data_IF_054365281721
#
_entry.id   IF_054365281721
#
_cell.length_a   1.000
_cell.length_b   1.000
_cell.length_c   1.000
_cell.angle_alpha   90.00
_cell.angle_beta   90.00
_cell.angle_gamma   90.00
#
_symmetry.space_group_name_H-M   'P 1'
#
loop_
_entity.id
_entity.type
_entity.pdbx_description
1 polymer ?
#
# COMPACT_ATOMS: atom_id res chain seq x y z
N UNK A 1 -62.01 -1.03 -25.71
CA UNK A 1 -62.00 0.68 -25.54
C UNK A 1 -61.72 0.61 -23.96
N UNK A 2 -60.34 1.14 -23.65
CA UNK A 2 -59.50 1.26 -22.74
C UNK A 2 -57.86 1.25 -22.98
N UNK A 3 -57.74 2.58 -22.70
CA UNK A 3 -56.63 3.18 -22.91
C UNK A 3 -55.03 3.02 -22.17
N UNK A 4 -54.53 2.80 -23.21
CA UNK A 4 -52.90 3.10 -22.49
C UNK A 4 -52.36 3.97 -22.22
N UNK A 5 -52.18 4.32 -21.35
CA UNK A 5 -50.96 5.87 -20.79
C UNK A 5 -49.16 5.27 -20.84
N UNK A 6 -49.01 5.70 -21.69
CA UNK A 6 -47.40 5.94 -22.00
C UNK A 6 -47.36 6.94 -21.15
N UNK A 7 -45.81 6.85 -19.81
CA UNK A 7 -45.58 7.74 -18.95
C UNK A 7 -44.03 8.31 -19.62
N UNK A 8 -43.59 9.52 -20.05
CA UNK A 8 -42.92 9.73 -21.07
C UNK A 8 -41.46 10.10 -20.01
N UNK A 9 -40.39 9.68 -20.38
CA UNK A 9 -39.18 9.90 -20.33
C UNK A 9 -38.94 11.82 -20.32
N UNK A 10 -38.14 12.69 -19.70
CA UNK A 10 -37.59 13.64 -19.53
C UNK A 10 -36.40 13.49 -19.54
N UNK A 11 -35.82 13.71 -20.69
CA UNK A 11 -34.37 13.76 -20.67
C UNK A 11 -34.12 15.21 -19.92
N UNK A 12 -33.09 15.32 -18.87
CA UNK A 12 -32.17 16.15 -18.41
C UNK A 12 -31.31 16.76 -19.19
N UNK A 13 -31.33 18.22 -19.60
CA UNK A 13 -30.06 18.78 -20.90
C UNK A 13 -29.22 18.82 -19.95
N UNK A 14 -27.85 18.31 -20.45
CA UNK A 14 -26.53 18.57 -20.02
C UNK A 14 -26.49 20.59 -19.85
N UNK A 15 -25.95 20.71 -19.39
CA UNK A 15 -25.38 22.35 -19.37
C UNK A 15 -24.37 22.14 -19.97
N UNK A 16 -23.39 23.04 -20.93
CA UNK A 16 -22.06 22.87 -21.54
C UNK A 16 -21.18 23.57 -20.87
N UNK A 17 -19.84 22.58 -20.41
CA UNK A 17 -19.01 23.74 -19.65
C UNK A 17 -18.18 24.41 -20.43
N UNK A 18 -17.44 25.51 -20.59
CA UNK A 18 -16.52 26.09 -21.11
C UNK A 18 -15.47 25.78 -20.58
N UNK A 19 -14.83 25.78 -21.76
CA UNK A 19 -13.48 25.77 -21.33
C UNK A 19 -12.63 26.89 -21.48
N UNK A 20 -11.53 27.14 -20.58
CA UNK A 20 -10.88 28.54 -20.31
C UNK A 20 -9.50 27.62 -20.62
N UNK A 21 -9.05 28.90 -21.62
CA UNK A 21 -7.73 29.43 -22.09
C UNK A 21 -6.39 28.43 -22.97
N UNK A 22 -6.43 28.44 -24.10
CA UNK A 22 -5.08 28.34 -25.15
C UNK A 22 -4.50 29.44 -24.66
N UNK A 23 -3.53 28.88 -24.54
CA UNK A 23 -1.65 29.92 -24.37
C UNK A 23 -1.01 29.04 -25.03
N UNK A 24 -1.11 29.35 -26.48
CA UNK A 24 0.12 28.80 -27.58
C UNK A 24 0.99 29.89 -27.64
N UNK A 25 2.11 29.79 -26.96
CA UNK A 25 3.73 30.50 -27.96
C UNK A 25 4.32 29.92 -28.40
N UNK A 26 4.96 30.12 -29.75
CA UNK A 26 5.04 29.43 -30.92
C UNK A 26 6.53 29.75 -30.50
N UNK A 27 7.15 28.68 -30.75
CA UNK A 27 8.56 29.38 -31.89
C UNK A 27 8.63 28.89 -32.60
N UNK A 28 8.72 28.61 -34.03
CA UNK A 28 9.21 28.99 -35.67
C UNK A 28 10.40 28.13 -35.16
N UNK A 29 10.86 27.07 -36.35
CA UNK A 29 12.04 26.47 -36.90
C UNK A 29 11.39 26.55 -38.13
N UNK A 30 12.14 26.71 -38.90
CA UNK A 30 11.66 26.78 -40.41
C UNK A 30 12.15 25.37 -41.33
N UNK A 31 11.07 25.33 -41.71
CA UNK A 31 11.29 23.75 -43.03
C UNK A 31 11.51 24.58 -44.05
N UNK A 32 12.82 23.98 -44.47
CA UNK A 32 13.53 24.27 -46.02
C UNK A 32 13.37 22.64 -46.74
N UNK A 33 12.34 23.05 -47.44
CA UNK A 33 11.73 22.15 -48.43
C UNK A 33 12.76 21.49 -49.53
N UNK A 34 13.70 20.90 -49.82
CA UNK A 34 14.27 19.99 -50.78
C UNK A 34 13.85 19.08 -51.25
N UNK A 35 12.82 18.99 -52.23
CA UNK A 35 12.35 17.08 -52.25
C UNK A 35 13.00 16.28 -53.69
N UNK A 36 13.22 15.22 -53.46
CA UNK A 36 13.09 14.31 -54.39
C UNK A 36 12.65 13.19 -54.11
N UNK A 37 12.22 12.33 -54.44
CA UNK A 37 11.47 10.79 -55.43
C UNK A 37 11.99 9.70 -53.74
N UNK A 38 10.81 9.22 -53.88
CA UNK A 38 10.42 7.20 -53.66
C UNK A 38 11.18 6.56 -54.53
N UNK A 39 12.00 6.14 -53.84
CA UNK A 39 12.15 4.46 -53.88
C UNK A 39 12.24 3.52 -52.76
N UNK A 40 11.25 2.61 -53.66
CA UNK A 40 11.02 1.66 -52.65
C UNK A 40 12.45 0.40 -53.02
N UNK A 41 12.94 -0.56 -52.55
CA UNK A 41 13.63 -1.82 -52.22
C UNK A 41 14.36 -2.13 -51.34
N UNK A 42 13.27 -3.65 -50.67
CA UNK A 42 13.73 -4.15 -50.05
C UNK A 42 15.02 -5.07 -50.47
N UNK A 43 16.03 -5.01 -49.28
CA UNK A 43 17.46 -5.98 -49.58
C UNK A 43 17.85 -6.09 -48.07
N UNK A 44 17.82 -7.63 -48.46
CA UNK A 44 18.38 -8.50 -46.80
C UNK A 44 19.72 -8.61 -47.25
N UNK A 45 20.42 -7.65 -46.78
CA UNK A 45 22.29 -7.49 -46.62
C UNK A 45 22.48 -8.40 -45.29
N UNK A 46 23.24 -9.38 -45.55
CA UNK A 46 23.99 -10.34 -45.03
C UNK A 46 25.43 -9.79 -44.73
N UNK A 47 25.81 -9.12 -43.09
CA UNK A 47 27.29 -8.74 -42.82
C UNK A 47 27.69 -9.57 -42.53
N UNK A 48 28.76 -10.42 -42.88
CA UNK A 48 29.68 -10.93 -42.60
C UNK A 48 30.75 -10.22 -41.46
N UNK A 49 30.59 -10.50 -40.34
CA UNK A 49 31.44 -9.95 -39.28
C UNK A 49 32.86 -10.59 -39.45
N UNK A 50 34.21 -9.95 -40.07
CA UNK A 50 35.47 -10.35 -39.65
C UNK A 50 35.84 -9.82 -38.89
N UNK A 51 35.99 -10.71 -37.62
CA UNK A 51 36.67 -10.87 -36.77
C UNK A 51 38.35 -10.54 -36.95
N UNK A 52 38.64 -8.85 -36.05
CA UNK A 52 40.16 -8.81 -36.00
C UNK A 52 39.91 -8.69 -34.70
N UNK A 53 41.05 -9.37 -33.98
CA UNK A 53 41.44 -9.79 -32.84
C UNK A 53 42.63 -8.81 -32.29
N UNK A 54 42.04 -7.67 -31.66
CA UNK A 54 42.93 -6.60 -30.70
C UNK A 54 43.37 -7.38 -29.52
N UNK A 55 44.54 -6.55 -28.71
CA UNK A 55 45.26 -7.35 -27.64
C UNK A 55 44.27 -6.61 -26.67
N UNK A 56 43.75 -7.37 -25.70
CA UNK A 56 42.62 -7.23 -24.64
C UNK A 56 43.29 -6.19 -23.31
N UNK A 57 43.48 -5.24 -23.12
CA UNK A 57 44.28 -5.03 -21.63
C UNK A 57 43.15 -4.97 -20.64
N UNK A 58 44.04 -5.49 -19.78
CA UNK A 58 42.85 -5.68 -18.76
C UNK A 58 42.65 -4.88 -17.83
N UNK A 59 41.93 -3.99 -17.63
CA UNK A 59 41.12 -3.00 -17.39
C UNK A 59 40.88 -3.89 -15.79
N UNK A 60 41.64 -4.26 -14.57
CA UNK A 60 41.21 -4.43 -13.10
C UNK A 60 40.02 -2.87 -12.63
N UNK A 61 39.06 -3.66 -12.69
CA UNK A 61 37.66 -3.12 -11.93
C UNK A 61 38.29 -3.45 -10.36
N UNK A 62 38.72 -1.84 -9.79
CA UNK A 62 38.53 -2.20 -8.31
C UNK A 62 36.98 -2.12 -7.68
N UNK A 63 36.09 -3.33 -7.14
CA UNK A 63 35.56 -2.94 -6.50
C UNK A 63 35.36 -1.69 -5.72
N UNK A 64 34.41 -0.68 -5.62
CA UNK A 64 34.07 0.51 -4.61
C UNK A 64 32.93 -0.65 -3.91
N UNK A 65 33.18 -1.33 -2.77
CA UNK A 65 31.77 -1.52 -1.81
C UNK A 65 31.67 -0.03 -1.35
N UNK A 66 30.89 0.22 -2.19
CA UNK A 66 29.92 1.57 -1.24
C UNK A 66 29.58 0.63 0.52
N UNK A 67 29.79 0.83 1.26
CA UNK A 67 29.61 0.49 2.87
C UNK A 67 28.66 1.45 2.73
N UNK A 68 27.22 1.92 2.83
CA UNK A 68 26.47 2.42 3.63
C UNK A 68 26.99 2.65 5.18
N UNK A 69 26.92 3.77 5.14
CA UNK A 69 27.52 4.29 6.75
C UNK A 69 26.06 4.56 7.31
N UNK A 70 25.39 4.03 7.94
CA UNK A 70 24.58 4.44 8.85
C UNK A 70 24.82 3.53 10.58
N UNK A 71 26.13 4.16 10.56
CA UNK A 71 26.58 3.82 12.26
C UNK A 71 26.71 5.51 12.66
N UNK A 72 26.19 6.18 13.35
CA UNK A 72 25.89 7.99 14.41
C UNK A 72 24.65 7.70 14.18
N UNK A 73 23.77 8.27 15.49
CA UNK A 73 22.65 8.73 16.33
C UNK A 73 22.47 9.75 14.72
N UNK A 74 21.49 9.60 14.57
CA UNK A 74 21.23 11.03 13.70
C UNK A 74 20.84 12.05 14.49
N UNK A 75 21.87 12.82 14.74
CA UNK A 75 21.45 14.28 15.41
C UNK A 75 20.38 15.49 14.56
N UNK A 76 19.59 14.58 14.52
CA UNK A 76 18.18 15.75 13.66
C UNK A 76 17.57 16.29 14.96
N UNK A 77 16.78 17.26 14.75
CA UNK A 77 15.62 17.61 15.14
C UNK A 77 14.79 16.17 15.67
N UNK A 78 14.54 16.58 17.14
CA UNK A 78 13.61 14.95 17.90
C UNK A 78 12.61 14.98 17.24
N UNK A 79 11.85 13.91 16.66
CA UNK A 79 10.65 13.75 16.33
C UNK A 79 10.10 13.18 17.50
N UNK A 80 8.94 14.26 18.11
CA UNK A 80 7.98 14.15 19.68
C UNK A 80 6.66 13.93 19.29
N UNK A 81 6.40 12.45 19.38
CA UNK A 81 4.69 11.77 19.57
C UNK A 81 4.62 11.58 21.04
N UNK A 82 4.97 11.97 21.73
CA UNK A 82 4.13 12.10 22.91
C UNK A 82 3.04 12.25 23.66
N UNK A 83 2.10 11.45 23.87
CA UNK A 83 0.71 11.99 24.42
C UNK A 83 0.08 11.60 22.71
N UNK A 84 0.37 11.16 22.04
CA UNK A 84 -0.17 10.59 20.73
C UNK A 84 -0.32 8.86 20.66
N UNK A 85 -1.16 8.51 19.99
CA UNK A 85 -1.84 7.12 20.22
C UNK A 85 -1.78 7.20 18.56
N UNK A 86 -1.30 5.95 18.00
CA UNK A 86 -0.82 5.12 16.69
C UNK A 86 -1.63 3.79 16.71
N UNK A 87 -2.44 3.16 15.71
CA UNK A 87 -3.21 2.00 15.80
C UNK A 87 -2.24 1.71 14.14
N UNK A 88 -2.02 0.64 14.43
CA UNK A 88 -0.98 0.09 13.27
C UNK A 88 -1.39 -1.29 12.80
N UNK A 89 -1.82 -1.25 11.72
CA UNK A 89 -2.76 -2.55 11.30
C UNK A 89 -1.78 -3.22 10.34
N UNK A 90 -1.86 -4.46 10.75
CA UNK A 90 -0.83 -5.41 9.96
C UNK A 90 0.44 -5.89 10.91
N UNK A 91 0.54 -6.01 11.51
CA UNK A 91 1.64 -6.92 12.39
C UNK A 91 1.43 -7.67 12.97
N UNK A 92 2.30 -8.94 12.56
CA UNK A 92 2.00 -10.18 13.16
C UNK A 92 3.09 -11.20 13.80
N UNK A 93 4.30 -10.34 13.32
CA UNK A 93 5.71 -10.79 14.16
C UNK A 93 6.64 -9.70 14.11
N UNK A 94 8.03 -9.63 14.19
CA UNK A 94 9.03 -8.91 14.19
C UNK A 94 9.71 -8.87 13.40
N UNK A 95 9.63 -9.27 12.16
CA UNK A 95 10.26 -9.10 10.79
C UNK A 95 9.43 -7.76 9.70
N UNK A 96 8.12 -7.85 9.65
CA UNK A 96 8.05 -6.95 9.07
C UNK A 96 7.86 -5.07 9.48
N UNK A 97 7.32 -4.73 8.21
CA UNK A 97 7.55 -2.89 8.07
C UNK A 97 6.94 -2.21 9.25
N UNK A 98 5.37 -3.32 9.36
CA UNK A 98 4.38 -2.31 10.82
C UNK A 98 5.00 -2.69 12.07
N UNK A 99 5.95 -3.79 12.42
CA UNK A 99 6.67 -3.58 13.59
C UNK A 99 8.21 -2.54 13.77
N UNK A 100 8.62 -2.32 12.62
CA UNK A 100 9.94 -1.12 12.47
C UNK A 100 8.70 -0.11 12.62
N UNK A 101 8.22 0.20 11.79
CA UNK A 101 6.94 1.60 12.34
C UNK A 101 6.37 1.62 13.35
N UNK A 102 6.28 0.73 13.94
CA UNK A 102 5.66 0.84 15.95
C UNK A 102 6.79 0.89 16.89
N UNK A 103 8.03 0.01 16.14
CA UNK A 103 9.21 0.86 17.15
C UNK A 103 10.14 2.30 16.78
N UNK A 104 9.68 2.56 15.68
CA UNK A 104 10.10 4.02 15.64
C UNK A 104 9.21 5.14 16.26
N UNK A 105 7.71 4.85 15.86
CA UNK A 105 6.73 5.59 16.71
C UNK A 105 7.01 5.65 18.57
N UNK A 106 6.94 4.08 18.93
CA UNK A 106 7.06 3.91 20.19
C UNK A 106 9.06 4.74 20.77
N UNK A 107 9.75 4.97 20.02
CA UNK A 107 11.27 5.41 20.11
C UNK A 107 10.86 7.35 19.93
N UNK A 108 9.66 7.55 19.47
CA UNK A 108 9.22 9.22 19.55
C UNK A 108 8.22 9.03 20.13
N UNK A 109 8.01 8.17 21.62
CA UNK A 109 7.01 8.31 22.61
C UNK A 109 5.73 8.32 21.82
N UNK A 110 5.21 7.93 21.11
CA UNK A 110 3.89 7.37 20.60
C UNK A 110 3.24 6.40 21.60
N UNK A 111 1.95 6.15 21.90
CA UNK A 111 1.46 4.67 22.74
C UNK A 111 1.22 3.93 21.24
N UNK A 112 1.41 2.94 21.44
CA UNK A 112 0.98 2.01 20.51
C UNK A 112 0.32 0.76 20.65
N UNK A 113 -1.13 0.72 20.37
CA UNK A 113 -1.88 0.05 19.43
C UNK A 113 -2.09 -1.02 17.99
N UNK A 114 -1.99 -2.02 18.12
CA UNK A 114 -2.13 -3.01 17.16
C UNK A 114 -3.32 -4.22 16.19
N UNK A 115 -3.37 -3.56 15.30
CA UNK A 115 -4.13 -4.49 14.77
C UNK A 115 -3.25 -5.65 13.77
N UNK A 116 -3.88 -7.16 14.72
CA UNK A 116 -3.21 -8.46 14.14
C UNK A 116 -4.18 -9.27 13.58
N UNK A 117 -3.77 -9.67 12.28
CA UNK A 117 -4.73 -10.38 11.94
C UNK A 117 -4.89 -12.12 12.08
N UNK A 118 -6.34 -11.91 12.44
CA UNK A 118 -6.64 -13.15 13.01
C UNK A 118 -6.40 -14.37 13.32
N UNK A 119 -6.25 -15.29 12.19
CA UNK A 119 -5.24 -16.44 12.18
C UNK A 119 -3.40 -16.05 12.83
N UNK A 120 -3.00 -15.15 12.64
CA UNK A 120 -1.80 -15.12 13.49
C UNK A 120 -1.71 -14.88 14.89
N UNK A 121 -2.88 -14.26 15.53
CA UNK A 121 -3.13 -13.62 16.99
C UNK A 121 -2.81 -14.38 17.91
N UNK A 122 -3.06 -15.79 17.87
CA UNK A 122 -2.81 -16.83 18.63
C UNK A 122 -1.27 -16.28 19.02
N UNK A 123 -0.04 -16.84 17.79
CA UNK A 123 1.08 -16.87 17.83
C UNK A 123 1.63 -16.26 17.72
N UNK A 124 1.22 -15.24 17.67
CA UNK A 124 1.84 -13.37 17.77
C UNK A 124 1.55 -12.88 19.56
N UNK A 125 0.76 -13.24 19.91
CA UNK A 125 0.32 -12.72 21.47
C UNK A 125 1.24 -13.86 22.30
N UNK A 126 1.41 -15.24 21.94
CA UNK A 126 2.09 -16.37 22.76
C UNK A 126 3.53 -15.97 22.43
N UNK A 127 4.28 -15.52 21.15
CA UNK A 127 6.05 -14.90 21.19
C UNK A 127 6.21 -13.85 21.81
N UNK A 128 5.40 -12.86 21.82
CA UNK A 128 5.33 -11.68 22.41
C UNK A 128 5.60 -11.99 24.56
N UNK A 129 4.41 -12.21 24.59
CA UNK A 129 4.28 -13.08 26.15
C UNK A 129 5.41 -14.05 26.38
N UNK A 130 6.45 -14.61 25.75
CA UNK A 130 7.25 -15.74 25.96
C UNK A 130 8.64 -14.58 25.75
N UNK A 131 8.77 -13.44 25.32
CA UNK A 131 9.66 -12.80 25.37
C UNK A 131 10.25 -13.22 23.96
N UNK A 132 10.02 -13.38 22.93
CA UNK A 132 10.60 -14.14 21.75
C UNK A 132 11.15 -12.66 20.75
N UNK A 133 10.71 -11.69 21.29
CA UNK A 133 10.57 -10.24 20.26
C UNK A 133 11.33 -9.60 21.86
N UNK A 134 11.98 -10.13 22.43
CA UNK A 134 12.11 -8.90 23.32
C UNK A 134 13.75 -8.06 23.04
N UNK A 135 14.38 -8.73 22.25
CA UNK A 135 15.80 -8.19 21.25
C UNK A 135 14.82 -7.53 20.30
N UNK A 136 13.63 -7.68 19.44
CA UNK A 136 13.58 -6.95 18.69
C UNK A 136 13.14 -5.75 19.39
N UNK A 137 12.18 -6.17 20.26
CA UNK A 137 11.76 -4.53 21.02
C UNK A 137 12.64 -3.14 21.50
N UNK A 138 13.57 -3.82 21.74
CA UNK A 138 15.08 -2.90 22.46
C UNK A 138 14.23 -1.35 21.78
N UNK A 139 14.21 -0.85 22.06
CA UNK A 139 14.64 1.05 21.49
C UNK A 139 15.86 1.47 22.06
N UNK A 140 16.39 2.74 20.84
CA UNK A 140 17.40 3.17 21.29
C UNK A 140 17.90 4.05 22.64
N UNK A 141 16.64 4.18 23.68
CA UNK A 141 17.39 4.68 25.06
C UNK A 141 17.41 3.28 25.77
N UNK A 142 17.44 2.45 25.22
CA UNK A 142 17.71 1.11 25.96
C UNK A 142 16.33 0.49 26.55
N UNK A 143 15.55 1.05 26.18
CA UNK A 143 13.82 0.55 27.16
C UNK A 143 13.39 -0.76 25.77
N UNK A 144 11.83 -1.04 26.62
CA UNK A 144 11.82 -1.92 25.18
C UNK A 144 10.26 -1.34 24.76
N UNK A 145 10.14 -1.97 23.53
CA UNK A 145 8.67 -1.19 22.97
C UNK A 145 7.60 -1.61 23.73
N UNK A 146 6.48 -1.08 24.23
CA UNK A 146 5.46 -1.47 24.57
C UNK A 146 3.98 -1.43 23.62
N UNK A 147 3.49 -2.45 23.62
CA UNK A 147 2.54 -2.75 22.96
C UNK A 147 1.21 -2.65 24.05
N UNK A 148 0.86 -1.75 23.73
CA UNK A 148 -0.34 -1.93 24.57
C UNK A 148 -1.57 -1.72 25.02
N UNK A 149 -2.11 -2.54 23.68
CA UNK A 149 -3.09 -3.70 23.20
C UNK A 149 -3.22 -3.74 21.84
N UNK A 150 -3.16 -5.92 22.13
CA UNK A 150 -3.36 -6.09 20.32
C UNK A 150 -4.55 -6.09 20.32
N UNK A 151 -5.56 -5.95 19.01
CA UNK A 151 -6.91 -6.31 18.59
C UNK A 151 -6.90 -7.37 17.24
N UNK A 152 -7.66 -8.52 17.25
CA UNK A 152 -8.27 -9.17 16.29
C UNK A 152 -8.30 -8.33 15.26
N UNK A 153 -7.74 -8.77 14.07
CA UNK A 153 -8.19 -7.59 13.05
C UNK A 153 -8.57 -8.47 11.54
N UNK A 154 -9.10 -8.36 11.01
CA UNK A 154 -9.38 -8.70 9.23
C UNK A 154 -10.15 -7.49 8.57
N UNK A 155 -9.15 -6.94 8.05
CA UNK A 155 -9.45 -5.58 7.07
C UNK A 155 -10.24 -6.11 5.71
N UNK A 156 -10.39 -7.09 5.29
CA UNK A 156 -11.33 -7.41 4.35
C UNK A 156 -12.69 -7.68 4.36
N UNK A 157 -13.21 -7.40 5.55
CA UNK A 157 -14.49 -7.40 6.11
C UNK A 157 -14.22 -5.87 7.04
N UNK A 158 -15.65 -5.00 6.48
CA UNK A 158 -15.98 -3.92 6.90
C UNK A 158 -16.91 -4.13 8.12
N UNK A 159 -17.84 -5.30 8.25
CA UNK A 159 -18.46 -5.65 9.29
C UNK A 159 -19.19 -6.63 9.42
N UNK A 160 -19.89 -7.70 10.52
CA UNK A 160 -20.17 -8.87 10.31
C UNK A 160 -21.47 -9.35 9.67
N UNK A 161 -21.94 -8.93 8.86
CA UNK A 161 -23.17 -9.15 7.65
C UNK A 161 -21.66 -9.16 6.83
N UNK A 162 -20.98 -8.78 6.41
CA UNK A 162 -19.98 -9.09 5.10
C UNK A 162 -19.26 -10.51 5.10
N UNK A 163 -19.52 -10.78 6.24
CA UNK A 163 -18.21 -12.11 6.67
C UNK A 163 -19.22 -13.67 6.36
N UNK A 164 -18.76 -14.23 5.34
CA UNK A 164 -18.83 -15.57 5.13
C UNK A 164 -19.48 -16.66 6.02
N UNK A 165 -20.11 -17.60 5.95
CA UNK A 165 -20.70 -18.12 7.03
C UNK A 165 -19.18 -19.81 7.70
N UNK A 166 -18.88 -19.95 6.18
CA UNK A 166 -17.73 -20.73 5.89
C UNK A 166 -16.28 -20.18 7.27
N UNK A 167 -16.02 -18.75 6.95
CA UNK A 167 -15.63 -17.94 8.04
C UNK A 167 -15.66 -17.77 9.35
N UNK A 168 -16.83 -17.67 9.55
CA UNK A 168 -17.13 -17.37 10.80
C UNK A 168 -17.49 -18.76 11.43
N UNK A 169 -17.29 -19.46 11.07
CA UNK A 169 -16.97 -21.15 11.36
C UNK A 169 -16.01 -21.75 11.26
N UNK A 170 -14.80 -20.70 11.11
CA UNK A 170 -13.74 -21.41 10.69
C UNK A 170 -13.02 -21.35 12.13
N UNK A 171 -12.19 -22.39 13.03
CA UNK A 171 -11.78 -22.44 14.38
C UNK A 171 -10.89 -21.02 14.70
N UNK A 172 -9.90 -20.65 14.00
CA UNK A 172 -9.09 -19.24 13.88
C UNK A 172 -9.90 -17.94 14.55
N UNK A 173 -10.91 -17.86 13.76
CA UNK A 173 -12.01 -16.74 14.24
C UNK A 173 -13.42 -17.15 14.82
N UNK A 174 -13.55 -18.43 15.63
CA UNK A 174 -14.50 -18.85 16.55
C UNK A 174 -13.92 -18.07 17.92
N UNK A 175 -12.44 -18.28 18.11
CA UNK A 175 -11.76 -17.62 19.00
C UNK A 175 -11.81 -16.54 19.57
N UNK A 176 -12.35 -15.10 18.39
CA UNK A 176 -12.20 -14.14 18.68
C UNK A 176 -13.12 -13.21 18.12
N UNK A 177 -13.62 -12.40 19.06
CA UNK A 177 -14.66 -11.47 18.98
C UNK A 177 -14.26 -9.91 18.28
N UNK A 178 -15.02 -8.94 17.66
CA UNK A 178 -15.01 -7.65 17.26
C UNK A 178 -13.62 -7.78 16.33
N UNK A 179 -13.30 -8.35 15.44
CA UNK A 179 -12.43 -8.25 14.31
C UNK A 179 -12.44 -7.92 12.86
N UNK A 180 -13.87 -7.30 12.81
CA UNK A 180 -14.25 -6.21 11.66
C UNK A 180 -13.68 -4.76 11.58
N UNK A 181 -12.96 -4.47 10.60
CA UNK A 181 -12.87 -3.09 10.75
C UNK A 181 -13.66 -2.56 11.61
N UNK A 182 -14.88 -1.84 11.35
CA UNK A 182 -16.07 -0.56 12.59
C UNK A 182 -16.06 -1.70 13.77
N UNK A 183 -16.07 -3.00 14.14
CA UNK A 183 -16.43 -3.27 15.45
C UNK A 183 -14.43 -3.14 16.33
N UNK A 184 -13.13 -3.04 15.21
CA UNK A 184 -11.78 -2.89 15.76
C UNK A 184 -12.17 -1.41 16.35
N UNK A 185 -12.72 -0.35 15.26
CA UNK A 185 -12.32 0.96 15.42
C UNK A 185 -13.28 1.16 16.49
N UNK A 186 -14.93 0.77 16.85
CA UNK A 186 -15.42 0.94 18.05
C UNK A 186 -15.13 0.46 19.19
N UNK A 187 -13.95 -0.74 19.10
CA UNK A 187 -13.40 -1.21 20.61
C UNK A 187 -12.28 -0.18 21.09
N UNK A 188 -11.74 0.21 19.97
CA UNK A 188 -10.72 1.36 20.31
C UNK A 188 -11.25 2.81 20.53
N UNK A 189 -12.50 3.14 20.14
CA UNK A 189 -13.29 4.42 20.95
C UNK A 189 -13.66 4.33 22.39
N UNK A 190 -14.16 2.78 22.29
CA UNK A 190 -14.57 2.75 23.96
C UNK A 190 -13.09 2.39 24.83
N UNK A 191 -12.24 1.64 24.33
CA UNK A 191 -11.06 1.40 24.94
C UNK A 191 -10.34 3.10 25.42
N UNK A 192 -10.29 3.61 24.28
CA UNK A 192 -8.89 4.60 24.54
C UNK A 192 -9.70 6.46 24.24
N UNK A 193 -10.82 6.54 23.48
CA UNK A 193 -11.37 7.60 22.72
C UNK A 193 -10.91 8.07 21.78
N UNK A 194 -9.78 8.19 21.28
CA UNK A 194 -9.34 8.61 20.17
C UNK A 194 -7.66 8.32 19.71
N UNK A 195 -7.63 8.26 18.35
CA UNK A 195 -6.49 7.88 17.75
C UNK A 195 -5.72 9.11 17.15
N UNK A 196 -4.34 9.80 16.79
CA UNK A 196 -3.66 10.69 16.19
C UNK A 196 -2.91 10.11 14.85
N UNK A 197 -2.55 8.97 14.66
CA UNK A 197 -1.86 8.48 13.85
C UNK A 197 -2.92 6.53 13.76
N UNK A 198 -2.58 7.16 11.97
CA UNK A 198 -3.16 5.23 11.75
C UNK A 198 -2.23 5.04 10.54
N UNK A 199 -1.46 3.81 10.72
CA UNK A 199 -0.33 3.61 9.75
C UNK A 199 -0.99 2.03 9.54
N UNK A 200 -1.62 1.81 8.10
CA UNK A 200 -1.72 0.33 7.07
C UNK A 200 -0.38 -0.21 6.75
N UNK A 201 -0.25 -1.64 7.08
CA UNK A 201 0.89 -2.15 6.89
C UNK A 201 0.61 -3.51 6.18
N UNK A 202 -0.50 -3.88 5.78
CA UNK A 202 -1.11 -5.03 5.47
C UNK A 202 -0.76 -5.21 3.63
N UNK A 203 -1.27 -6.34 3.54
CA UNK A 203 -1.37 -6.94 2.19
C UNK A 203 -1.38 -8.32 1.71
N UNK A 204 -2.40 -8.32 1.19
CA UNK A 204 -2.18 -9.96 0.44
C UNK A 204 -2.52 -9.94 -0.96
N UNK A 205 -2.57 -11.05 -1.12
CA UNK A 205 -2.76 -11.61 -2.94
C UNK A 205 -3.15 -13.04 -3.10
N UNK A 206 -3.99 -13.82 -3.24
CA UNK A 206 -3.78 -14.80 -3.36
C UNK A 206 -3.13 -15.80 -4.29
N UNK A 207 -2.76 -14.89 -5.44
CA UNK A 207 -2.42 -15.55 -6.70
C UNK A 207 -1.11 -14.62 -7.29
N UNK A 208 -0.40 -14.05 -6.44
CA UNK A 208 1.15 -13.05 -6.52
C UNK A 208 1.80 -13.34 -6.90
N UNK A 209 1.72 -14.89 -7.38
CA UNK A 209 3.07 -15.41 -7.79
C UNK A 209 2.44 -15.58 -9.12
N UNK A 210 1.47 -15.68 -9.57
CA UNK A 210 1.09 -15.35 -11.29
C UNK A 210 1.14 -14.01 -12.01
N UNK A 211 1.54 -14.27 -13.16
CA UNK A 211 1.62 -13.40 -14.61
C UNK A 211 0.05 -12.63 -14.52
N UNK A 212 -0.12 -11.55 -14.31
CA UNK A 212 -1.19 -10.45 -14.59
C UNK A 212 -2.33 -11.35 -15.86
N UNK A 213 -1.73 -11.66 -16.49
CA UNK A 213 -2.41 -12.37 -17.96
C UNK A 213 -2.96 -13.80 -17.47
N UNK A 214 -2.36 -14.56 -16.67
CA UNK A 214 -2.95 -15.64 -15.71
C UNK A 214 -3.73 -15.74 -14.83
N UNK A 215 -3.60 -14.44 -14.12
CA UNK A 215 -4.20 -14.04 -12.76
C UNK A 215 -6.12 -13.75 -13.02
N UNK A 216 -6.51 -14.77 -12.24
CA UNK A 216 -7.81 -14.75 -12.40
C UNK A 216 -9.14 -13.70 -11.96
N UNK A 217 -10.25 -13.56 -12.20
CA UNK A 217 -10.82 -12.47 -12.02
C UNK A 217 -10.91 -11.91 -10.05
N UNK A 218 -11.12 -13.67 -9.60
CA UNK A 218 -11.37 -13.86 -7.89
C UNK A 218 -10.23 -12.76 -7.04
N UNK A 219 -9.12 -13.74 -7.94
CA UNK A 219 -7.55 -13.20 -7.54
C UNK A 219 -7.21 -11.83 -7.63
N UNK A 220 -7.11 -11.39 -8.22
CA UNK A 220 -7.15 -9.87 -8.57
C UNK A 220 -7.75 -8.77 -7.23
N UNK A 221 -8.89 -9.22 -7.56
CA UNK A 221 -10.44 -8.21 -7.01
C UNK A 221 -9.52 -8.91 -5.09
N UNK A 222 -9.29 -9.82 -4.79
CA UNK A 222 -8.89 -10.36 -3.62
C UNK A 222 -8.30 -9.95 -3.27
N UNK A 223 -7.05 -9.31 -4.03
CA UNK A 223 -5.44 -8.32 -3.77
C UNK A 223 -5.82 -7.36 -3.68
N UNK A 224 -6.83 -6.26 -4.47
CA UNK A 224 -7.22 -5.24 -4.51
C UNK A 224 -8.42 -4.83 -3.39
N UNK A 225 -9.01 -5.51 -2.64
CA UNK A 225 -9.58 -5.94 -1.91
C UNK A 225 -9.02 -5.71 -0.23
N UNK A 226 -8.25 -6.70 -0.08
CA UNK A 226 -7.12 -6.87 0.61
C UNK A 226 -6.05 -5.57 0.86
N UNK A 227 -5.49 -5.46 -0.20
CA UNK A 227 -4.31 -4.71 -0.34
C UNK A 227 -4.69 -3.12 -0.44
N UNK A 228 -5.50 -2.41 -1.04
CA UNK A 228 -6.13 -1.22 -1.47
C UNK A 228 -7.19 -0.44 -0.38
N UNK A 229 -8.62 -1.86 -1.04
CA UNK A 229 -9.80 -1.07 -0.12
C UNK A 229 -9.94 -1.34 1.43
N UNK A 230 -8.87 -2.18 2.04
CA UNK A 230 -8.69 -2.14 3.30
C UNK A 230 -8.06 -0.92 3.71
N UNK A 231 -7.76 -0.07 3.29
CA UNK A 231 -6.76 1.41 3.50
C UNK A 231 -8.00 2.02 3.76
N UNK A 232 -9.09 2.37 2.34
CA UNK A 232 -10.21 3.36 2.27
C UNK A 232 -10.93 2.93 3.87
N UNK A 233 -11.16 1.95 4.24
CA UNK A 233 -12.47 1.19 5.11
C UNK A 233 -11.66 1.45 6.32
N UNK A 234 -10.21 1.61 7.01
CA UNK A 234 -10.25 1.90 8.04
C UNK A 234 -9.75 3.51 7.79
N UNK A 235 -9.44 4.12 7.06
CA UNK A 235 -9.62 5.95 7.51
C UNK A 235 -11.06 5.90 7.71
N UNK A 236 -12.04 5.39 6.71
CA UNK A 236 -13.49 5.65 6.93
C UNK A 236 -13.91 5.24 8.55
N UNK A 237 -13.53 4.43 8.92
CA UNK A 237 -14.20 3.94 10.39
C UNK A 237 -12.93 4.46 11.39
N UNK A 238 -11.60 5.03 11.51
CA UNK A 238 -11.17 5.38 12.03
C UNK A 238 -11.07 6.76 11.88
N UNK A 239 -11.50 7.98 10.96
CA UNK A 239 -11.52 9.44 10.51
C UNK A 239 -12.43 10.00 12.20
N UNK A 240 -13.48 9.32 12.30
CA UNK A 240 -14.51 10.21 13.47
C UNK A 240 -13.85 10.00 14.75
N UNK A 241 -12.52 9.27 14.97
CA UNK A 241 -12.21 9.12 16.39
C UNK A 241 -10.42 9.50 15.88
N UNK A 242 -10.17 10.23 15.16
CA UNK A 242 -9.14 10.90 14.70
C UNK A 242 -9.18 12.47 14.97
N UNK A 243 -7.73 12.65 15.61
CA UNK A 243 -8.30 13.88 16.34
C UNK A 243 -7.31 14.76 15.41
N UNK A 244 -7.82 15.94 15.02
CA UNK A 244 -7.20 17.06 14.31
C UNK A 244 -5.74 17.11 14.34
N UNK A 245 -5.11 17.05 13.12
CA UNK A 245 -3.91 17.24 12.85
C UNK A 245 -2.98 15.91 12.75
N UNK A 246 -4.08 15.12 13.12
CA UNK A 246 -3.73 13.28 13.05
C UNK A 246 -3.04 13.59 11.58
N UNK A 247 -2.52 11.79 11.38
CA UNK A 247 -2.31 11.63 10.08
C UNK A 247 -2.02 10.31 10.19
N UNK A 248 -2.15 9.53 8.40
CA UNK A 248 -2.50 8.40 8.06
C UNK A 248 -1.11 8.21 7.23
N UNK A 249 -0.67 6.44 7.23
CA UNK A 249 0.20 6.53 6.49
C UNK A 249 0.45 4.68 5.71
N UNK A 250 0.65 4.72 4.63
CA UNK A 250 0.66 3.54 4.15
C UNK A 250 1.55 3.13 3.39
N UNK A 251 1.92 1.68 2.69
CA UNK A 251 3.02 1.58 2.28
C UNK A 251 2.43 0.88 0.92
N UNK A 252 3.46 1.17 0.39
CA UNK A 252 3.09 0.49 -1.22
C UNK A 252 4.49 0.22 -1.65
N UNK A 253 4.76 -0.47 -3.13
CA UNK A 253 5.55 -0.40 -3.99
C UNK A 253 5.82 0.15 -5.30
N UNK A 254 7.37 0.00 -5.77
CA UNK A 254 7.30 0.36 -7.34
C UNK A 254 6.73 0.14 -8.30
N UNK A 255 6.07 -1.51 -8.21
CA UNK A 255 5.23 -2.50 -9.21
C UNK A 255 3.86 -1.59 -9.56
N UNK A 256 3.38 -0.43 -8.84
CA UNK A 256 2.31 0.44 -9.18
C UNK A 256 2.24 1.14 -10.33
N UNK A 257 4.19 1.04 -10.40
CA UNK A 257 4.59 2.79 -11.29
C UNK A 257 5.55 2.25 -12.83
N UNK A 258 5.55 1.36 -12.57
CA UNK A 258 7.00 0.33 -13.23
C UNK A 258 6.20 -1.41 -13.45
N UNK A 259 6.76 -1.97 -14.39
CA UNK A 259 6.67 -2.66 -14.31
C UNK A 259 7.75 -3.82 -14.62
N UNK A 260 7.42 -4.93 -12.72
CA UNK A 260 8.61 -5.47 -12.10
C UNK A 260 8.12 -6.83 -11.97
N UNK A 261 8.48 -7.88 -13.36
CA UNK A 261 8.39 -9.55 -13.34
C UNK A 261 8.37 -9.81 -12.04
N UNK A 262 7.07 -10.92 -11.33
CA UNK A 262 7.32 -11.81 -10.08
C UNK A 262 5.81 -10.82 -9.28
N UNK A 263 5.92 -10.13 -9.67
CA UNK A 263 5.15 -9.23 -8.51
C UNK A 263 3.24 -9.32 -9.66
N UNK A 264 3.08 -10.36 -9.23
CA UNK A 264 1.59 -11.11 -9.89
C UNK A 264 0.74 -10.39 -9.35
N UNK A 265 -0.48 -11.55 -9.60
CA UNK A 265 -1.31 -11.83 -9.20
C UNK A 265 -2.24 -10.20 -8.85
N UNK A 266 -2.69 -9.35 -9.46
CA UNK A 266 -2.98 -8.17 -9.50
C UNK A 266 -2.20 -7.30 -8.27
N UNK A 267 -1.37 -7.55 -7.64
CA UNK A 267 -0.89 -6.78 -6.51
C UNK A 267 -0.35 -5.53 -7.02
N UNK A 268 0.71 -5.75 -8.22
CA UNK A 268 0.98 -4.43 -8.67
C UNK A 268 -0.23 -3.33 -8.93
N UNK A 269 -1.32 -3.38 -9.42
CA UNK A 269 -2.76 -2.41 -9.74
C UNK A 269 -3.07 -2.17 -8.54
N UNK A 270 -3.18 -3.43 -7.47
CA UNK A 270 -3.71 -3.27 -5.86
C UNK A 270 -3.09 -1.76 -5.10
N UNK A 271 -1.25 -1.93 -5.65
CA UNK A 271 -0.60 -0.70 -5.25
C UNK A 271 -0.99 0.82 -5.70
N UNK A 272 -0.79 0.57 -7.39
CA UNK A 272 -1.68 1.84 -8.15
C UNK A 272 -2.77 2.10 -7.59
N UNK A 273 -3.91 1.36 -6.92
CA UNK A 273 -4.52 2.26 -6.43
C UNK A 273 -4.59 2.21 -5.31
N UNK A 274 -4.23 1.83 -4.10
CA UNK A 274 -3.47 2.23 -2.85
C UNK A 274 -2.81 4.59 -3.00
N UNK A 275 -2.14 4.28 -4.05
CA UNK A 275 -1.09 5.48 -3.94
C UNK A 275 -2.50 6.30 -4.72
N UNK A 276 -3.39 6.13 -5.75
CA UNK A 276 -3.99 7.09 -5.96
C UNK A 276 -5.29 7.15 -5.03
N UNK A 277 -5.70 6.38 -4.30
CA UNK A 277 -6.63 6.83 -3.35
C UNK A 277 -5.72 7.32 -1.88
N UNK A 278 -4.59 7.56 -1.82
CA UNK A 278 -4.04 7.90 -1.02
C UNK A 278 -4.16 9.52 -1.19
N UNK A 279 -3.58 10.17 -2.97
CA UNK A 279 -4.44 11.43 -3.52
C UNK A 279 -5.54 12.10 -2.99
N UNK A 280 -6.69 11.20 -3.11
CA UNK A 280 -8.18 11.20 -3.34
C UNK A 280 -8.44 11.55 -1.89
N UNK A 281 -7.94 10.71 -0.87
CA UNK A 281 -8.50 10.66 0.54
C UNK A 281 -7.35 12.07 1.76
N UNK A 282 -6.80 12.42 0.92
CA UNK A 282 -6.17 13.93 1.39
C UNK A 282 -7.36 14.72 2.02
N UNK A 283 -7.17 15.30 3.12
CA UNK A 283 -8.37 15.87 3.17
C UNK A 283 -7.39 17.41 4.53
#
# INVERSE_FOLDING_TARGET
MGASAATGMQMVAARPCIPACQRMLGSRSVVSAFGRALSTRTGFASCVKTASAGPLISVTRKSFAVRAMSQGAVQGLPIDLRGKRAFIAGVADDNGYGWAIAKALAAAGAEILVGTWVPALNIFETSLRRGKFDESRKLPDGSLMEITKVYPLDAVFDSLEDVPEDVKANKRYAGSSKWTVKEVAETVKDDFGSIDILVHSLANGPEVTKPLLETSRSGYLAAVSASSYSFISLLQHFLPIMNPGGASISLTYIASERTIPGYGGGMSSAKAALESDTRGSCF
#
